data_IF_852714803895
#
_entry.id   IF_852714803895
#
_cell.length_a   1.000
_cell.length_b   1.000
_cell.length_c   1.000
_cell.angle_alpha   90.00
_cell.angle_beta   90.00
_cell.angle_gamma   90.00
#
_symmetry.space_group_name_H-M   'P 1'
#
loop_
_entity.id
_entity.type
_entity.pdbx_description
1 polymer ?
#
# COMPACT_ATOMS: atom_id res chain seq x y z
N UNK A 1 0.02 27.84 -14.10
CA UNK A 1 0.63 26.52 -13.87
C UNK A 1 -0.21 25.40 -13.44
N UNK A 2 -1.03 25.66 -12.46
CA UNK A 2 -2.35 24.46 -11.87
C UNK A 2 -3.04 24.14 -13.08
N UNK A 3 -3.72 25.23 -13.42
CA UNK A 3 -5.09 24.69 -14.17
C UNK A 3 -4.42 24.01 -15.55
N UNK A 4 -3.39 24.35 -15.80
CA UNK A 4 -2.66 23.49 -17.38
C UNK A 4 -2.51 22.20 -16.84
N UNK A 5 -1.74 22.00 -15.30
CA UNK A 5 -1.69 20.72 -15.14
C UNK A 5 -3.22 19.78 -14.92
N UNK A 6 -4.24 20.54 -14.70
CA UNK A 6 -5.31 19.60 -14.62
C UNK A 6 -5.83 19.19 -16.32
N UNK A 7 -6.15 20.41 -17.05
CA UNK A 7 -6.19 19.73 -18.62
C UNK A 7 -5.43 19.07 -19.04
N UNK A 8 -4.06 19.00 -18.59
CA UNK A 8 -2.58 17.76 -19.43
C UNK A 8 -3.26 16.39 -18.52
N UNK A 9 -3.62 16.21 -17.33
CA UNK A 9 -4.57 15.12 -16.44
C UNK A 9 -5.33 14.60 -17.36
N UNK A 10 -6.31 15.81 -17.57
CA UNK A 10 -7.49 15.01 -18.06
C UNK A 10 -7.76 14.79 -19.51
N UNK A 11 -6.98 15.16 -20.23
CA UNK A 11 -6.63 15.12 -21.78
C UNK A 11 -5.97 13.68 -22.04
N UNK A 12 -5.11 13.50 -21.07
CA UNK A 12 -4.41 11.56 -21.05
C UNK A 12 -5.26 11.17 -20.65
N UNK A 13 -6.53 10.97 -19.60
CA UNK A 13 -6.76 10.22 -18.72
C UNK A 13 -7.42 8.88 -19.91
N UNK A 14 -7.25 8.07 -18.80
CA UNK A 14 -7.62 6.41 -19.27
C UNK A 14 -7.89 5.79 -17.73
N UNK A 15 -9.50 5.07 -18.08
CA UNK A 15 -9.73 4.38 -17.10
C UNK A 15 -10.08 3.00 -17.14
N UNK A 16 -9.72 2.15 -16.00
CA UNK A 16 -9.03 1.00 -16.56
C UNK A 16 -10.49 0.16 -15.41
N UNK A 17 -11.02 -0.95 -15.37
CA UNK A 17 -11.40 -2.13 -14.29
C UNK A 17 -10.44 -2.86 -14.74
N UNK A 18 -9.48 -3.88 -13.16
CA UNK A 18 -9.17 -4.92 -13.69
C UNK A 18 -10.16 -5.90 -11.86
N UNK A 19 -10.13 -7.23 -12.66
CA UNK A 19 -10.93 -8.45 -11.36
C UNK A 19 -9.78 -8.42 -10.56
N UNK A 20 -9.90 -8.61 -9.70
CA UNK A 20 -9.03 -9.19 -8.40
C UNK A 20 -8.81 -11.05 -9.17
N UNK A 21 -8.15 -11.76 -8.32
CA UNK A 21 -8.04 -13.16 -8.52
C UNK A 21 -8.44 -13.61 -7.40
N UNK A 22 -8.72 -13.01 -6.26
CA UNK A 22 -9.01 -13.08 -5.28
C UNK A 22 -10.25 -12.36 -4.24
N UNK A 23 -10.63 -12.66 -3.50
CA UNK A 23 -11.36 -11.32 -3.19
C UNK A 23 -10.38 -10.95 -1.77
N UNK A 24 -10.41 -9.02 -2.49
CA UNK A 24 -9.47 -8.57 -1.30
C UNK A 24 -9.98 -7.32 -0.88
N UNK A 25 -9.95 -6.90 0.49
CA UNK A 25 -10.79 -5.60 1.03
C UNK A 25 -11.48 -5.45 0.54
N UNK A 26 -12.74 -6.30 0.38
CA UNK A 26 -14.20 -6.70 0.45
C UNK A 26 -14.58 -5.93 -1.52
N UNK A 27 -13.36 -6.13 -2.15
CA UNK A 27 -13.34 -5.81 -3.60
C UNK A 27 -12.95 -6.99 -4.46
N UNK A 28 -13.83 -7.32 -6.02
CA UNK A 28 -13.22 -7.86 -6.70
C UNK A 28 -13.11 -7.66 -7.92
N UNK A 29 -13.23 -6.14 -7.81
CA UNK A 29 -13.03 -5.48 -9.21
C UNK A 29 -12.08 -3.94 -8.82
N UNK A 30 -10.97 -4.00 -9.33
CA UNK A 30 -10.42 -2.47 -9.32
C UNK A 30 -10.21 -1.52 -9.89
N UNK A 31 -10.91 -0.10 -10.02
CA UNK A 31 -11.02 0.61 -10.79
C UNK A 31 -9.97 1.94 -10.69
N UNK A 32 -9.18 1.80 -11.63
CA UNK A 32 -8.29 2.84 -11.79
C UNK A 32 -8.25 4.15 -12.70
N UNK A 33 -7.69 4.97 -12.57
CA UNK A 33 -7.63 6.19 -13.63
C UNK A 33 -6.10 6.62 -13.40
N UNK A 34 -5.57 6.31 -14.84
CA UNK A 34 -4.52 6.23 -15.39
C UNK A 34 -3.67 7.71 -16.37
N UNK A 35 -3.11 8.59 -15.83
CA UNK A 35 -2.85 9.30 -16.95
C UNK A 35 -0.96 10.25 -17.08
N UNK A 36 -1.04 10.61 -18.14
CA UNK A 36 0.27 10.52 -18.36
C UNK A 36 0.86 12.42 -18.50
N UNK A 37 1.88 12.27 -17.75
CA UNK A 37 2.69 14.16 -17.93
C UNK A 37 4.04 13.96 -18.05
N UNK A 38 5.13 15.27 -18.05
CA UNK A 38 5.92 14.94 -18.45
C UNK A 38 7.18 13.90 -17.79
N UNK A 39 7.02 13.67 -16.85
CA UNK A 39 7.97 12.65 -16.07
C UNK A 39 7.66 11.41 -16.03
N UNK A 40 6.32 11.04 -17.26
CA UNK A 40 6.17 9.65 -16.87
C UNK A 40 4.66 9.35 -16.86
N UNK A 41 3.97 8.23 -16.71
CA UNK A 41 2.75 7.69 -16.29
C UNK A 41 2.73 7.75 -14.66
N UNK A 42 1.27 7.86 -14.85
CA UNK A 42 0.57 7.87 -13.19
C UNK A 42 -0.41 7.26 -12.96
N UNK A 43 -0.83 7.39 -11.34
CA UNK A 43 -1.81 6.31 -11.13
C UNK A 43 -2.64 7.25 -10.52
N UNK A 44 -3.83 7.71 -10.66
CA UNK A 44 -5.23 8.19 -9.14
C UNK A 44 -6.19 6.96 -8.82
N UNK A 45 -5.96 6.29 -7.85
CA UNK A 45 -7.00 5.10 -7.39
C UNK A 45 -7.32 4.82 -6.31
N UNK A 46 -7.61 6.17 -5.68
CA UNK A 46 -8.51 6.19 -4.27
C UNK A 46 -9.46 5.07 -4.53
N UNK A 47 -10.17 4.21 -3.40
CA UNK A 47 -11.03 3.37 -3.23
C UNK A 47 -12.11 4.54 -3.47
N UNK A 48 -13.58 3.41 -3.72
CA UNK A 48 -14.56 4.26 -4.34
C UNK A 48 -15.22 4.73 -3.17
N UNK A 49 -15.60 4.16 -2.19
CA UNK A 49 -16.00 4.67 -0.86
C UNK A 49 -15.36 5.96 -0.03
N UNK A 50 -13.94 6.39 -0.76
CA UNK A 50 -13.78 7.76 0.14
C UNK A 50 -14.04 8.72 -0.74
N UNK A 51 -14.01 10.20 0.25
CA UNK A 51 -14.66 11.65 -0.60
C UNK A 51 -13.49 11.96 -1.17
N UNK A 52 -13.76 13.38 -1.63
CA UNK A 52 -12.55 14.20 -2.13
C UNK A 52 -11.49 14.53 -1.15
N UNK A 53 -11.52 14.62 -0.24
CA UNK A 53 -10.55 15.40 0.95
C UNK A 53 -9.74 13.52 1.19
N UNK A 54 -10.39 12.47 1.22
CA UNK A 54 -9.61 11.28 1.47
C UNK A 54 -8.56 11.52 -0.01
N UNK A 55 -9.43 11.36 -1.05
CA UNK A 55 -8.76 11.26 -2.71
C UNK A 55 -7.64 12.33 -2.79
N UNK A 56 -7.67 13.42 -1.99
CA UNK A 56 -6.91 14.25 -2.24
C UNK A 56 -5.36 14.44 -2.10
N UNK A 57 -4.78 13.34 -1.91
CA UNK A 57 -3.32 12.42 -1.37
C UNK A 57 -3.13 11.94 -2.46
N UNK A 58 -3.96 11.38 -3.01
CA UNK A 58 -3.65 10.25 -4.12
C UNK A 58 -3.71 10.65 -5.48
N UNK A 59 -4.19 12.23 -5.81
CA UNK A 59 -4.26 12.91 -6.61
C UNK A 59 -2.79 13.54 -6.33
N UNK A 60 -3.04 13.90 -5.49
CA UNK A 60 -1.01 14.84 -5.57
C UNK A 60 -0.33 13.72 -5.38
N UNK A 61 -0.23 12.72 -5.16
CA UNK A 61 0.66 11.61 -5.47
C UNK A 61 0.59 11.26 -6.84
N UNK A 62 0.08 11.37 -7.71
CA UNK A 62 -0.13 11.02 -9.19
C UNK A 62 0.55 11.97 -10.01
N UNK A 63 0.16 13.38 -9.29
CA UNK A 63 0.63 14.49 -10.25
C UNK A 63 1.68 14.63 -9.64
N UNK A 64 2.32 14.47 -8.97
CA UNK A 64 3.88 14.47 -8.43
C UNK A 64 4.57 13.41 -9.09
N UNK A 65 4.22 12.35 -9.25
CA UNK A 65 4.46 11.26 -10.42
C UNK A 65 5.11 11.81 -11.70
N UNK A 66 3.68 11.73 -11.91
CA UNK A 66 4.04 12.61 -13.59
C UNK A 66 4.26 13.96 -13.62
N UNK A 67 4.46 14.72 -12.90
CA UNK A 67 5.14 16.34 -13.10
C UNK A 67 6.31 16.61 -12.05
N UNK A 68 6.87 15.96 -11.50
CA UNK A 68 7.88 16.32 -10.20
C UNK A 68 9.03 15.25 -11.29
N UNK A 69 10.03 16.14 -11.14
CA UNK A 69 11.83 15.77 -11.42
C UNK A 69 11.74 13.98 -10.27
N UNK A 70 12.13 13.01 -11.37
CA UNK A 70 12.69 12.18 -10.30
C UNK A 70 13.67 12.53 -9.39
N UNK A 71 13.44 11.73 -8.23
CA UNK A 71 14.53 11.52 -7.05
C UNK A 71 15.23 10.70 -7.56
N UNK A 72 16.69 10.59 -7.12
CA UNK A 72 17.94 9.25 -7.06
C UNK A 72 17.41 8.27 -6.49
N UNK A 73 17.82 7.30 -6.68
CA UNK A 73 17.33 5.72 -6.46
C UNK A 73 19.06 5.60 -5.39
N UNK A 74 18.78 4.64 -4.44
CA UNK A 74 19.88 4.06 -3.67
C UNK A 74 19.93 2.84 -4.07
N UNK A 75 19.04 2.06 -4.70
CA UNK A 75 18.96 0.61 -5.31
C UNK A 75 17.66 0.05 -6.34
N UNK A 76 18.09 -0.90 -7.15
CA UNK A 76 17.60 -1.30 -8.57
C UNK A 76 16.62 -2.33 -8.19
N UNK A 77 16.39 -2.58 -6.72
CA UNK A 77 15.49 -4.21 -6.65
C UNK A 77 15.37 -3.84 -5.22
N UNK A 78 13.64 -4.30 -5.02
CA UNK A 78 13.13 -4.04 -3.92
C UNK A 78 12.80 -5.51 -3.24
N UNK A 79 12.63 -5.89 -1.96
CA UNK A 79 12.59 -7.22 -1.38
C UNK A 79 11.51 -7.32 -1.00
N UNK A 80 10.40 -8.56 -1.86
CA UNK A 80 8.94 -7.83 -1.05
C UNK A 80 8.27 -9.19 -0.62
N UNK A 81 7.13 -8.70 -0.04
CA UNK A 81 6.34 -9.91 1.07
C UNK A 81 5.66 -10.12 -0.03
N UNK A 82 5.25 -11.91 0.37
CA UNK A 82 4.04 -12.00 -0.24
C UNK A 82 2.31 -11.72 0.65
N UNK A 83 1.30 -11.80 -0.22
CA UNK A 83 0.48 -10.90 0.78
C UNK A 83 -0.57 -11.76 0.51
N UNK A 84 -1.48 -12.45 2.11
CA UNK A 84 -2.31 -13.59 2.11
C UNK A 84 -3.42 -12.84 2.47
N UNK A 85 -4.64 -13.30 1.11
CA UNK A 85 -5.89 -12.42 1.89
C UNK A 85 -6.46 -13.70 2.84
N UNK A 86 -8.00 -13.03 3.32
CA UNK A 86 -8.61 -13.81 4.24
C UNK A 86 -9.42 -15.13 3.23
N UNK A 87 -8.76 -16.63 3.26
CA UNK A 87 -8.88 -17.45 2.78
C UNK A 87 -8.63 -18.24 3.55
N UNK A 88 -9.84 -19.75 3.77
CA UNK A 88 -9.56 -20.93 4.59
C UNK A 88 -9.50 -21.87 4.24
N UNK A 89 -9.19 -21.73 3.27
CA UNK A 89 -8.62 -23.19 2.13
C UNK A 89 -7.58 -23.77 1.50
N UNK A 90 -6.31 -24.39 2.47
CA UNK A 90 -5.52 -24.88 2.42
C UNK A 90 -4.69 -24.78 1.25
N UNK A 91 -5.33 -25.76 -0.05
CA UNK A 91 -4.82 -25.63 -1.18
C UNK A 91 -5.23 -24.42 -2.08
N UNK A 92 -5.66 -23.47 -1.74
CA UNK A 92 -5.58 -21.75 -1.97
C UNK A 92 -4.75 -20.97 -1.33
N UNK A 93 -4.58 -21.45 -0.16
CA UNK A 93 -3.16 -20.85 0.41
C UNK A 93 -1.85 -21.28 -0.02
N UNK A 94 -2.01 -22.38 -0.57
CA UNK A 94 -0.48 -22.58 -1.54
C UNK A 94 -0.46 -22.21 -2.33
N UNK A 95 -1.36 -22.21 -3.28
CA UNK A 95 -1.73 -21.43 -4.89
C UNK A 95 -1.25 -19.98 -4.72
N UNK A 96 -1.82 -19.30 -3.85
CA UNK A 96 -1.66 -17.99 -3.52
C UNK A 96 0.11 -17.85 -3.10
N UNK A 97 0.49 -18.46 -2.44
CA UNK A 97 2.06 -18.19 -2.21
C UNK A 97 2.80 -18.85 -3.00
N UNK A 98 2.47 -19.24 -4.21
CA UNK A 98 3.69 -19.84 -5.64
C UNK A 98 3.34 -18.35 -6.52
N UNK A 99 2.22 -17.05 -6.39
CA UNK A 99 2.46 -15.98 -7.05
C UNK A 99 3.54 -15.47 -6.31
N UNK A 100 4.11 -15.61 -5.16
CA UNK A 100 5.68 -14.61 -4.52
C UNK A 100 6.91 -15.49 -4.30
N UNK A 101 7.22 -16.09 -5.82
CA UNK A 101 8.74 -16.88 -6.09
C UNK A 101 9.39 -16.22 -5.02
N UNK A 102 10.05 -16.57 -4.30
CA UNK A 102 11.14 -16.80 -3.46
C UNK A 102 10.96 -15.67 -2.49
N UNK A 103 9.71 -14.86 -2.16
CA UNK A 103 9.22 -14.48 -0.98
C UNK A 103 9.99 -15.08 0.45
N UNK A 104 10.70 -14.67 1.35
CA UNK A 104 10.48 -15.21 2.93
C UNK A 104 10.09 -14.63 3.65
N UNK A 105 9.36 -13.39 3.41
CA UNK A 105 8.06 -12.74 4.35
C UNK A 105 6.62 -12.94 3.90
N UNK A 106 5.61 -13.05 4.76
CA UNK A 106 4.65 -13.64 4.39
C UNK A 106 3.72 -13.09 5.11
N UNK A 107 2.94 -11.44 4.92
CA UNK A 107 2.25 -11.02 5.45
C UNK A 107 0.28 -11.51 5.16
N UNK A 108 -0.25 -11.75 5.88
CA UNK A 108 -1.48 -12.08 6.55
C UNK A 108 -2.33 -11.27 6.65
N UNK A 109 -3.45 -10.98 6.23
CA UNK A 109 -5.10 -10.66 6.63
C UNK A 109 -5.30 -11.53 7.76
N UNK A 110 -5.32 -10.84 8.61
CA UNK A 110 -6.73 -11.48 9.51
C UNK A 110 -7.91 -10.37 10.07
N UNK A 111 -8.87 -11.19 10.94
CA UNK A 111 -10.00 -9.91 11.02
C UNK A 111 -10.25 -10.83 12.85
N UNK A 112 -11.65 -10.78 13.30
CA UNK A 112 -12.65 -10.97 14.39
C UNK A 112 -12.41 -12.51 14.64
N UNK A 113 -12.44 -13.41 14.10
CA UNK A 113 -12.52 -15.19 14.06
C UNK A 113 -11.23 -15.41 14.62
N UNK A 114 -10.45 -15.16 15.58
CA UNK A 114 -9.50 -15.84 16.31
C UNK A 114 -9.13 -17.41 15.57
N UNK A 115 -10.31 -18.04 15.94
CA UNK A 115 -9.79 -19.71 15.13
C UNK A 115 -9.66 -19.71 13.57
N UNK A 116 -10.20 -19.24 12.90
CA UNK A 116 -9.92 -19.14 11.55
C UNK A 116 -8.32 -18.54 11.11
N UNK A 117 -8.54 -17.36 11.72
CA UNK A 117 -6.95 -17.27 11.62
C UNK A 117 -5.57 -17.62 12.19
N UNK A 118 -6.18 -18.20 13.41
CA UNK A 118 -4.76 -19.30 13.77
C UNK A 118 -4.82 -20.65 12.93
N UNK A 119 -5.72 -21.30 12.32
CA UNK A 119 -5.54 -22.11 11.65
C UNK A 119 -4.92 -21.82 9.93
N UNK A 120 -5.40 -20.38 9.57
CA UNK A 120 -4.85 -19.74 8.45
C UNK A 120 -3.01 -19.61 8.44
N UNK A 121 -2.98 -19.34 9.66
CA UNK A 121 -1.27 -18.68 10.65
C UNK A 121 -0.87 -19.88 10.39
N UNK A 122 -1.41 -20.86 10.65
CA UNK A 122 -0.62 -22.49 10.88
C UNK A 122 -0.28 -23.07 9.56
N UNK A 123 -0.93 -22.90 8.91
CA UNK A 123 -1.17 -23.41 7.30
C UNK A 123 0.11 -22.88 6.76
N UNK A 124 -0.02 -21.02 6.43
CA UNK A 124 0.81 -20.67 6.17
C UNK A 124 2.41 -20.90 6.56
N UNK A 125 2.86 -20.97 7.93
CA UNK A 125 3.84 -21.71 8.75
C UNK A 125 4.77 -22.84 8.26
N UNK A 126 3.07 -24.23 8.04
CA UNK A 126 3.55 -25.42 7.66
C UNK A 126 3.72 -25.24 5.67
N UNK A 127 3.55 -24.12 5.21
CA UNK A 127 3.59 -24.50 3.78
C UNK A 127 5.13 -23.58 3.52
N UNK A 128 5.05 -22.37 4.28
CA UNK A 128 6.43 -21.76 4.29
C UNK A 128 7.29 -21.26 5.80
N UNK A 129 8.12 -22.98 6.11
CA UNK A 129 8.83 -22.48 7.75
C UNK A 129 9.75 -21.67 7.76
N UNK A 130 10.35 -21.48 6.96
CA UNK A 130 11.22 -20.47 7.19
C UNK A 130 11.10 -19.06 7.08
N UNK A 131 10.12 -18.64 6.75
CA UNK A 131 9.39 -17.37 6.50
C UNK A 131 9.16 -16.58 7.29
N UNK A 132 9.47 -15.13 7.43
CA UNK A 132 8.92 -14.28 8.53
C UNK A 132 7.43 -13.91 8.48
N UNK A 133 6.24 -13.98 9.53
CA UNK A 133 4.67 -13.96 9.53
C UNK A 133 4.61 -12.46 9.46
N UNK A 134 3.89 -11.60 9.30
CA UNK A 134 3.46 -10.38 9.51
C UNK A 134 1.73 -10.41 9.56
N UNK A 135 1.47 -9.70 10.27
CA UNK A 135 -0.35 -9.62 10.39
C UNK A 135 -0.80 -8.29 10.00
N UNK A 136 -2.19 -8.19 9.54
CA UNK A 136 -2.20 -6.86 9.17
C UNK A 136 -3.73 -6.80 9.47
N UNK A 137 -4.44 -6.46 10.54
CA UNK A 137 -5.43 -6.20 11.33
C UNK A 137 -6.51 -5.12 10.54
N UNK A 138 -5.49 -4.46 9.88
CA UNK A 138 -6.46 -2.72 9.57
C UNK A 138 -7.47 -2.13 10.81
N UNK A 139 -7.25 -2.24 11.82
CA UNK A 139 -7.85 -1.21 13.40
C UNK A 139 -8.88 -2.03 13.34
N UNK A 140 -9.27 -3.26 13.06
CA UNK A 140 -10.13 -3.99 13.55
C UNK A 140 -10.37 -4.59 15.10
N UNK A 141 -9.57 -4.58 15.70
CA UNK A 141 -9.22 -5.71 16.93
C UNK A 141 -9.16 -4.24 18.45
N UNK A 142 -9.86 -4.95 19.56
CA UNK A 142 -9.77 -3.94 20.79
C UNK A 142 -8.88 -4.40 21.33
N UNK A 143 -8.47 -3.51 22.45
CA UNK A 143 -6.86 -4.17 23.17
C UNK A 143 -7.00 -5.59 23.28
N UNK A 144 -7.45 -5.80 24.29
CA UNK A 144 -8.53 -7.07 24.75
C UNK A 144 -7.77 -8.30 23.99
N UNK A 145 -8.66 -8.10 23.02
CA UNK A 145 -8.98 -9.10 21.46
C UNK A 145 -6.90 -9.37 20.74
N UNK A 146 -6.59 -7.84 20.69
CA UNK A 146 -5.24 -7.90 20.28
C UNK A 146 -4.37 -8.72 21.19
N UNK A 147 -4.54 -8.49 22.29
CA UNK A 147 -3.39 -9.09 23.26
C UNK A 147 -3.71 -10.17 23.43
N UNK A 148 -4.91 -10.86 23.04
CA UNK A 148 -5.15 -12.30 23.51
C UNK A 148 -4.58 -13.42 22.01
N UNK A 149 -5.13 -12.55 20.92
CA UNK A 149 -4.67 -12.99 19.43
C UNK A 149 -3.42 -12.71 19.78
N UNK A 150 -2.32 -11.50 19.60
CA UNK A 150 -0.99 -11.64 19.49
C UNK A 150 -0.15 -12.53 20.27
N UNK A 151 -0.44 -13.08 21.73
CA UNK A 151 0.53 -13.89 22.58
C UNK A 151 -0.21 -15.74 21.73
N UNK A 152 -1.70 -16.13 21.55
CA UNK A 152 -2.10 -17.26 21.16
C UNK A 152 -1.34 -17.28 19.66
N UNK A 153 -0.97 -16.81 18.50
CA UNK A 153 -0.27 -16.90 17.54
C UNK A 153 1.23 -16.69 17.41
N UNK A 154 2.09 -16.15 18.76
CA UNK A 154 3.21 -15.70 19.47
C UNK A 154 3.46 -17.51 19.27
N UNK A 155 2.88 -18.25 20.32
CA UNK A 155 2.75 -19.58 20.43
C UNK A 155 3.25 -20.84 19.52
N UNK A 156 2.51 -20.34 18.31
CA UNK A 156 2.45 -21.45 17.02
C UNK A 156 3.77 -20.70 16.30
N UNK A 157 4.06 -19.51 16.13
CA UNK A 157 4.87 -19.03 14.98
C UNK A 157 6.16 -18.96 15.75
N UNK A 158 5.75 -18.49 16.95
CA UNK A 158 7.56 -17.81 17.69
C UNK A 158 8.05 -16.76 17.13
N UNK A 159 9.83 -16.62 17.20
CA UNK A 159 9.96 -15.68 16.70
C UNK A 159 10.13 -15.31 15.18
N UNK A 160 9.39 -16.16 14.36
CA UNK A 160 8.90 -15.80 12.90
C UNK A 160 7.91 -14.97 13.00
N UNK A 161 7.36 -14.42 13.74
CA UNK A 161 6.45 -13.48 13.82
C UNK A 161 7.42 -12.16 13.91
N UNK A 162 7.04 -11.37 12.89
CA UNK A 162 7.80 -9.94 12.81
C UNK A 162 7.12 -8.81 13.27
N UNK A 163 6.05 -8.42 13.29
CA UNK A 163 5.35 -7.50 13.44
C UNK A 163 3.90 -8.11 13.14
N UNK A 164 2.49 -7.37 13.80
CA UNK A 164 1.28 -6.50 13.52
C UNK A 164 1.27 -5.51 13.41
N UNK A 165 0.43 -5.29 12.03
CA UNK A 165 0.24 -4.00 11.28
C UNK A 165 -1.05 -3.55 11.69
N UNK A 166 -1.06 -2.37 12.51
CA UNK A 166 -2.64 -1.59 12.83
C UNK A 166 -3.58 -2.49 13.67
N UNK A 167 -3.31 -3.52 14.84
CA UNK A 167 -4.25 -4.68 15.45
C UNK A 167 -5.48 -3.37 16.23
N UNK A 168 -5.27 -2.33 16.64
CA UNK A 168 -6.34 -1.26 16.83
C UNK A 168 -6.34 0.02 16.14
N UNK A 169 -7.54 0.47 16.14
CA UNK A 169 -8.01 1.64 15.69
C UNK A 169 -7.63 2.87 15.67
N UNK A 170 -6.83 3.12 17.37
CA UNK A 170 -6.71 4.81 17.44
C UNK A 170 -4.93 4.28 18.14
N UNK A 171 -4.13 5.58 18.14
CA UNK A 171 -3.17 5.43 18.53
C UNK A 171 -3.23 5.42 19.75
N UNK A 172 -3.76 5.84 20.79
CA UNK A 172 -4.03 4.90 22.22
C UNK A 172 -3.91 4.17 22.82
N UNK A 173 -4.80 3.01 22.01
CA UNK A 173 -4.81 1.69 21.71
C UNK A 173 -3.75 0.78 21.55
N UNK A 174 -3.31 1.48 20.28
CA UNK A 174 -1.64 1.08 20.07
C UNK A 174 -0.88 0.59 21.12
N UNK A 175 -1.10 1.98 21.86
CA UNK A 175 0.28 2.66 22.93
C UNK A 175 -0.62 1.24 24.33
N UNK A 176 -1.46 1.20 24.74
CA UNK A 176 -2.27 -0.17 25.31
C UNK A 176 -1.58 -1.29 25.30
N UNK A 177 -1.80 -1.44 23.85
CA UNK A 177 -1.33 -2.67 23.52
C UNK A 177 0.54 -3.04 23.71
N UNK A 178 1.04 -2.07 23.36
CA UNK A 178 2.51 -2.12 23.17
C UNK A 178 2.88 -2.28 25.01
N UNK A 179 2.53 -1.40 25.64
CA UNK A 179 2.53 -1.40 26.75
C UNK A 179 2.20 -2.22 27.73
N UNK A 180 1.31 -3.72 27.63
CA UNK A 180 1.06 -4.39 28.24
C UNK A 180 1.61 -5.84 27.18
N UNK A 181 1.84 -5.76 26.23
CA UNK A 181 2.60 -7.01 25.17
C UNK A 181 3.39 -7.95 26.04
N UNK A 182 3.44 -9.16 26.42
CA UNK A 182 4.38 -9.59 26.97
C UNK A 182 5.67 -10.50 25.97
N UNK A 183 5.01 -10.45 24.74
CA UNK A 183 5.62 -11.24 23.98
C UNK A 183 6.35 -10.47 22.88
N UNK A 184 7.55 -10.40 22.11
CA UNK A 184 8.99 -9.58 21.86
C UNK A 184 8.24 -9.16 20.07
N UNK A 185 6.95 -9.05 19.93
CA UNK A 185 6.49 -8.47 18.60
C UNK A 185 6.25 -7.23 18.65
N UNK A 186 6.67 -6.65 17.67
CA UNK A 186 6.80 -5.02 17.05
C UNK A 186 5.51 -4.67 16.74
N UNK A 187 5.16 -3.45 16.68
CA UNK A 187 3.61 -2.68 16.39
C UNK A 187 3.71 -1.88 15.49
N UNK A 188 3.26 -2.38 14.20
CA UNK A 188 3.52 -0.96 13.06
C UNK A 188 2.43 -0.17 12.42
N UNK A 189 2.06 1.12 12.45
CA UNK A 189 1.36 1.84 12.05
C UNK A 189 0.93 1.92 10.61
N UNK A 190 -0.23 2.06 10.04
CA UNK A 190 -0.82 2.35 8.74
C UNK A 190 -1.61 3.55 8.73
N UNK A 191 -3.16 2.81 9.24
CA UNK A 191 -4.43 3.73 8.96
C UNK A 191 -4.14 5.08 10.42
N UNK A 192 -3.09 4.71 11.45
CA UNK A 192 -2.99 5.98 11.96
C UNK A 192 -2.06 7.23 11.49
N UNK A 193 -1.08 6.98 10.34
CA UNK A 193 -0.81 8.08 9.45
C UNK A 193 -1.68 8.26 7.87
N UNK A 194 -2.37 7.45 7.47
CA UNK A 194 -2.92 7.58 6.23
C UNK A 194 -3.92 8.21 6.53
N UNK A 195 -4.83 8.05 7.77
CA UNK A 195 -6.13 8.74 7.76
C UNK A 195 -5.94 10.00 8.70
N UNK A 196 -4.64 10.43 9.31
CA UNK A 196 -4.52 11.47 10.17
C UNK A 196 -5.03 12.39 9.20
N UNK A 197 -5.76 13.54 10.30
CA UNK A 197 -5.41 14.99 8.87
C UNK A 197 -4.30 15.33 9.11
N UNK A 198 -3.07 15.37 9.75
CA UNK A 198 -1.99 15.45 9.80
C UNK A 198 -1.02 14.93 10.35
N UNK A 199 -0.11 13.64 9.61
CA UNK A 199 0.08 12.71 9.72
C UNK A 199 1.55 12.84 10.60
N UNK A 200 2.31 14.16 10.58
CA UNK A 200 3.28 14.86 10.98
C UNK A 200 3.17 14.84 12.53
N UNK A 201 1.40 15.17 12.89
CA UNK A 201 1.15 15.93 14.01
C UNK A 201 0.88 14.06 15.02
N UNK A 202 0.85 12.98 14.46
CA UNK A 202 0.56 12.02 14.80
C UNK A 202 1.94 11.77 16.49
N UNK A 203 1.00 11.48 17.75
CA UNK A 203 2.09 11.48 19.13
C UNK A 203 2.37 9.80 18.47
N UNK A 204 3.47 9.05 18.16
CA UNK A 204 4.06 7.79 18.16
C UNK A 204 4.16 7.34 19.53
N UNK A 205 4.71 8.18 20.49
CA UNK A 205 5.51 7.90 21.74
C UNK A 205 4.73 6.78 22.29
N UNK A 206 6.04 5.59 22.77
CA UNK A 206 5.40 4.47 23.15
C UNK A 206 4.31 3.23 22.61
N UNK A 207 3.84 3.68 21.39
CA UNK A 207 2.89 3.27 20.74
C UNK A 207 3.32 2.35 19.14
N UNK A 208 4.34 2.65 18.32
CA UNK A 208 4.68 1.78 17.61
C UNK A 208 6.60 1.52 17.38
N UNK A 209 6.56 0.61 16.75
CA UNK A 209 7.61 0.14 16.60
C UNK A 209 8.37 0.21 14.82
N UNK A 210 7.23 0.54 14.17
CA UNK A 210 7.55 0.25 12.38
C UNK A 210 6.37 1.26 12.03
N UNK A 211 6.83 2.12 10.92
CA UNK A 211 5.86 3.11 10.24
C UNK A 211 5.58 1.80 8.80
N UNK A 212 4.23 2.07 8.70
CA UNK A 212 3.95 1.85 7.19
C UNK A 212 3.78 2.99 6.64
N UNK A 213 4.57 2.64 5.31
CA UNK A 213 4.07 4.55 4.24
C UNK A 213 3.79 3.30 3.06
N UNK A 214 2.40 4.27 2.24
CA UNK A 214 1.95 4.04 1.15
C UNK A 214 1.82 5.37 0.34
N UNK A 215 2.50 5.46 -0.83
CA UNK A 215 3.09 6.86 -1.75
C UNK A 215 1.42 7.72 -1.48
N UNK A 216 0.56 6.72 -2.12
CA UNK A 216 -0.46 7.79 -2.74
C UNK A 216 -1.58 8.12 -1.38
N UNK A 217 -1.87 7.59 -0.37
CA UNK A 217 -2.36 8.03 0.63
C UNK A 217 -2.03 9.44 1.60
N UNK A 218 -0.36 9.15 0.95
CA UNK A 218 0.15 10.04 1.87
C UNK A 218 0.87 11.53 0.43
N UNK A 219 0.07 11.38 -0.13
CA UNK A 219 0.81 12.54 -1.50
C UNK A 219 1.74 12.87 -1.53
N UNK A 220 2.60 11.43 -2.33
CA UNK A 220 3.72 11.80 -3.28
C UNK A 220 5.24 11.22 -2.01
N UNK A 221 6.33 10.61 -3.07
CA UNK A 221 7.44 10.37 -2.37
C UNK A 221 7.99 11.40 -1.75
N UNK A 222 8.13 12.37 -2.42
CA UNK A 222 9.02 13.40 -0.98
C UNK A 222 8.32 13.94 0.42
N UNK A 223 6.74 13.80 0.05
CA UNK A 223 5.76 13.70 1.62
C UNK A 223 6.15 12.90 2.48
N UNK A 224 6.17 11.41 1.69
CA UNK A 224 6.46 10.05 3.08
C UNK A 224 8.10 10.31 3.21
N UNK A 225 9.04 10.77 2.27
CA UNK A 225 10.47 10.59 2.68
C UNK A 225 10.36 11.69 4.42
N UNK A 226 10.08 12.99 3.81
CA UNK A 226 9.74 13.78 5.28
C UNK A 226 9.00 13.24 6.38
N UNK A 227 7.93 12.64 6.22
CA UNK A 227 7.25 11.72 7.13
C UNK A 227 7.84 10.57 7.78
N UNK A 228 8.94 10.46 7.26
CA UNK A 228 9.68 8.71 7.45
C UNK A 228 10.91 9.96 8.64
N UNK A 229 11.62 10.63 7.66
CA UNK A 229 12.50 11.75 8.50
C UNK A 229 12.17 12.25 9.99
N UNK A 230 10.98 12.81 10.25
CA UNK A 230 10.27 13.44 10.92
C UNK A 230 9.75 12.40 12.24
N UNK A 231 9.17 11.55 12.05
CA UNK A 231 8.83 9.72 12.65
C UNK A 231 10.10 9.15 13.64
N UNK A 232 11.23 9.31 12.49
CA UNK A 232 12.63 8.14 12.38
C UNK A 232 12.26 7.01 13.05
N UNK A 233 11.14 6.06 12.78
CA UNK A 233 10.83 4.83 12.72
C UNK A 233 11.37 3.93 11.67
N UNK A 234 11.54 3.04 11.85
CA UNK A 234 11.86 2.18 10.87
C UNK A 234 10.50 2.27 9.95
N UNK A 235 11.02 1.98 8.65
CA UNK A 235 9.89 2.05 7.44
C UNK A 235 9.68 0.93 6.49
N UNK A 236 8.23 0.26 6.53
CA UNK A 236 8.01 -0.43 5.31
C UNK A 236 6.84 -0.02 4.45
N UNK A 237 7.62 0.24 3.35
CA UNK A 237 7.13 0.80 1.52
C UNK A 237 5.67 -0.71 1.85
N UNK A 238 4.54 0.14 1.69
CA UNK A 238 3.29 -1.20 1.27
C UNK A 238 2.72 -0.63 0.16
N UNK A 239 1.50 -0.99 -0.30
CA UNK A 239 0.85 -0.92 -1.87
C UNK A 239 -0.84 -0.58 -1.01
N UNK A 240 -1.98 0.19 -1.64
CA UNK A 240 -3.51 -0.08 -1.60
C UNK A 240 -3.62 -0.47 -2.72
N UNK A 241 -2.92 -1.71 -3.47
CA UNK A 241 -3.74 -2.52 -4.61
C UNK A 241 -3.72 -1.63 -5.43
N UNK A 242 -3.04 -0.84 -6.37
CA UNK A 242 -2.61 0.02 -7.46
C UNK A 242 -2.00 -0.93 -8.82
N UNK A 243 -2.31 -0.24 -9.71
CA UNK A 243 -1.78 -0.95 -10.77
C UNK A 243 -0.15 -0.89 -10.92
N UNK A 244 0.49 -1.67 -12.18
CA UNK A 244 1.58 -1.77 -12.33
C UNK A 244 2.38 -0.28 -12.11
N UNK A 245 1.49 0.47 -12.52
CA UNK A 245 2.23 2.22 -12.88
C UNK A 245 1.88 2.72 -11.70
N UNK A 246 1.37 2.52 -10.72
CA UNK A 246 1.14 3.11 -9.28
C UNK A 246 2.45 2.33 -8.44
N UNK A 247 2.09 0.87 -8.41
CA UNK A 247 3.58 0.07 -7.78
C UNK A 247 4.75 0.45 -8.33
N UNK A 248 4.69 0.77 -9.68
CA UNK A 248 6.50 1.35 -9.81
C UNK A 248 7.00 2.73 -8.64
N UNK A 249 5.84 3.41 -8.87
CA UNK A 249 6.02 4.58 -8.15
C UNK A 249 5.98 4.21 -6.25
N UNK A 250 5.58 3.35 -5.75
CA UNK A 250 5.44 2.84 -4.68
C UNK A 250 6.96 2.17 -4.52
N UNK A 251 7.55 1.50 -5.72
CA UNK A 251 9.06 1.19 -5.57
C UNK A 251 10.11 1.94 -5.45
N UNK A 252 9.62 3.03 -6.43
CA UNK A 252 10.67 4.63 -6.68
C UNK A 252 10.80 4.77 -4.74
N UNK A 253 9.62 4.92 -3.90
CA UNK A 253 9.95 5.40 -2.81
C UNK A 253 10.97 4.56 -1.93
N UNK A 254 10.49 3.22 -1.84
CA UNK A 254 11.63 2.06 -1.07
C UNK A 254 12.83 2.13 -1.81
N UNK A 255 13.44 2.30 -3.01
CA UNK A 255 14.01 2.84 -3.54
C UNK A 255 15.21 3.78 -3.22
N UNK A 256 14.15 4.92 -2.70
CA UNK A 256 14.75 6.39 -2.38
C UNK A 256 15.07 6.06 -0.83
N UNK A 257 14.70 5.54 -0.07
CA UNK A 257 14.62 5.29 1.46
C UNK A 257 16.52 4.81 2.03
N UNK A 258 17.07 5.93 3.23
CA UNK A 258 18.36 5.27 3.12
C UNK A 258 18.33 3.93 3.20
N UNK A 259 17.40 3.47 4.61
CA UNK A 259 17.64 2.25 5.47
C UNK A 259 15.97 1.28 4.54
N UNK A 260 16.41 0.35 4.70
CA UNK A 260 15.30 -0.57 4.18
C UNK A 260 15.50 -2.17 4.72
N UNK A 261 14.94 -1.49 5.93
CA UNK A 261 15.28 -3.23 6.99
C UNK A 261 14.25 -4.52 7.01
N UNK A 262 13.31 -4.29 6.14
CA UNK A 262 12.01 -4.76 5.85
C UNK A 262 11.72 -5.46 4.70
N UNK A 263 11.57 -6.18 4.18
CA UNK A 263 10.84 -6.57 2.18
C UNK A 263 9.53 -5.98 2.43
N UNK A 264 9.00 -5.40 1.50
CA UNK A 264 8.01 -4.28 1.34
C UNK A 264 7.06 -5.18 0.84
N UNK A 265 5.56 -4.62 1.16
CA UNK A 265 4.09 -4.95 0.65
C UNK A 265 3.64 -4.54 -0.51
N UNK A 266 4.74 -4.75 -1.57
CA UNK A 266 4.69 -4.39 -2.66
C UNK A 266 4.56 -5.10 -3.73
N UNK A 267 3.95 -6.47 -3.36
CA UNK A 267 3.58 -7.74 -4.10
C UNK A 267 2.04 -7.82 -4.71
N UNK A 268 1.32 -6.96 -4.37
CA UNK A 268 0.02 -6.98 -4.82
C UNK A 268 -0.29 -6.47 -6.08
N UNK A 269 0.58 -6.79 -6.62
CA UNK A 269 -0.05 -7.18 -8.38
C UNK A 269 -0.16 -8.58 -8.93
N UNK A 270 0.13 -8.98 -7.79
CA UNK A 270 0.56 -10.90 -8.05
C UNK A 270 -1.48 -10.97 -7.54
N UNK A 271 -2.00 -9.95 -7.07
CA UNK A 271 -3.75 -10.10 -6.87
C UNK A 271 -4.62 -9.84 -7.85
N UNK A 272 -3.96 -9.16 -9.09
CA UNK A 272 -4.33 -8.55 -9.88
C UNK A 272 -4.61 -9.51 -11.21
N UNK A 273 -5.66 -9.81 -11.54
CA UNK A 273 -6.18 -10.98 -12.88
C UNK A 273 -5.51 -10.32 -13.66
N UNK A 274 -5.10 -9.29 -14.26
CA UNK A 274 -4.30 -8.78 -15.43
C UNK A 274 -4.11 -7.34 -15.31
N UNK A 275 -3.06 -6.62 -15.66
CA UNK A 275 -2.42 -5.75 -15.33
C UNK A 275 -2.15 -4.66 -16.99
N UNK A 276 -1.34 -3.56 -16.80
CA UNK A 276 -1.63 -2.84 -18.00
C UNK A 276 0.49 -2.40 -18.18
N UNK A 277 0.56 -3.40 -17.48
CA UNK A 277 2.11 -3.40 -17.67
C UNK A 277 2.40 -4.67 -16.28
N UNK A 278 4.06 -4.93 -16.92
CA UNK A 278 4.35 -6.44 -16.67
C UNK A 278 5.69 -6.20 -15.30
N UNK A 279 4.98 -6.86 -14.34
CA UNK A 279 5.38 -6.65 -12.97
C UNK A 279 6.16 -8.25 -12.66
N UNK A 280 7.64 -8.41 -12.69
CA UNK A 280 7.52 -9.73 -12.07
C UNK A 280 8.79 -9.69 -11.15
N UNK A 281 8.23 -10.96 -10.12
CA UNK A 281 8.57 -11.34 -8.57
C UNK A 281 9.88 -12.16 -9.14
N UNK A 282 11.30 -11.62 -8.91
CA UNK A 282 12.63 -12.87 -9.17
C UNK A 282 12.88 -13.11 -8.33
N UNK A 283 12.91 -14.08 -7.33
CA UNK A 283 13.52 -14.82 -6.08
C UNK A 283 13.21 -13.71 -4.75
N UNK A 284 12.17 -13.36 -4.61
CA UNK A 284 11.80 -11.96 -3.79
C UNK A 284 11.67 -11.11 -4.26
N UNK A 285 12.14 -10.27 -5.07
CA UNK A 285 12.42 -9.07 -5.49
C UNK A 285 11.67 -8.27 -6.72
N UNK A 286 11.52 -7.05 -6.84
CA UNK A 286 10.96 -6.61 -7.72
C UNK A 286 11.84 -5.59 -8.11
N UNK A 287 12.41 -5.52 -9.50
CA UNK A 287 13.03 -4.39 -10.18
C UNK A 287 12.31 -3.23 -10.18
N UNK A 288 13.04 -2.01 -9.77
CA UNK A 288 12.78 -0.90 -9.88
C UNK A 288 12.62 0.34 -11.16
N UNK A 289 11.52 -0.13 -12.20
CA UNK A 289 11.67 0.70 -13.29
C UNK A 289 10.66 1.66 -13.73
N UNK A 290 11.03 2.51 -14.85
CA UNK A 290 9.16 3.54 -14.76
C UNK A 290 9.01 2.33 -15.99
N UNK A 291 7.59 2.43 -15.67
CA UNK A 291 6.59 1.33 -16.59
C UNK A 291 5.56 2.35 -17.99
N UNK A 292 5.24 1.83 -18.67
CA UNK A 292 5.03 2.92 -19.96
C UNK A 292 3.23 1.47 -19.74
N UNK A 293 1.92 1.90 -19.62
CA UNK A 293 1.36 0.62 -19.95
C UNK A 293 1.51 0.06 -21.48
N UNK A 294 0.81 -0.86 -21.62
CA UNK A 294 0.68 -1.36 -22.96
C UNK A 294 -0.94 -0.70 -23.26
N UNK A 295 -0.72 -0.62 -24.81
CA UNK A 295 -1.99 -0.40 -24.99
C UNK A 295 -2.84 -0.87 -25.27
N UNK A 296 -2.91 -2.17 -25.95
CA UNK A 296 -3.93 -2.73 -25.83
C UNK A 296 -4.34 -3.72 -24.74
N UNK A 297 -3.74 -3.64 -23.81
CA UNK A 297 -4.33 -3.77 -22.46
C UNK A 297 -4.96 -2.80 -21.73
N UNK A 298 -4.36 -1.25 -21.87
CA UNK A 298 -5.59 0.02 -21.73
C UNK A 298 -6.78 -0.33 -22.51
N UNK A 299 -6.95 -1.12 -23.82
CA UNK A 299 -8.03 -0.99 -24.73
C UNK A 299 -8.88 -2.18 -23.96
N UNK A 300 -8.20 -3.14 -23.26
CA UNK A 300 -8.75 -4.25 -23.12
C UNK A 300 -9.44 -4.57 -21.41
N UNK A 301 -9.20 -3.38 -20.46
CA UNK A 301 -9.43 -3.34 -19.38
C UNK A 301 -9.58 -1.62 -19.24
N UNK A 302 -10.47 -1.18 -20.66
CA UNK A 302 -11.01 0.29 -20.26
C UNK A 302 -12.64 -0.08 -19.56
N UNK A 303 -12.40 0.83 -18.58
CA UNK A 303 -13.61 1.06 -17.96
C UNK A 303 -15.27 1.31 -19.22
N UNK A 304 -16.54 1.30 -18.81
CA UNK A 304 -17.26 1.86 -19.24
C UNK A 304 -16.96 3.25 -19.43
N UNK A 305 -17.96 3.75 -20.52
CA UNK A 305 -17.81 5.41 -20.70
C UNK A 305 -18.70 5.51 -19.58
N UNK A 306 -19.80 5.29 -18.64
CA UNK A 306 -20.12 5.76 -17.52
C UNK A 306 -18.78 5.74 -16.34
N UNK A 307 -18.10 4.78 -16.38
CA UNK A 307 -17.43 4.87 -15.44
C UNK A 307 -16.03 5.84 -15.59
N UNK A 308 -15.67 6.08 -17.08
CA UNK A 308 -14.86 6.89 -17.34
C UNK A 308 -15.27 8.47 -17.08
N UNK A 309 -16.44 8.68 -17.19
CA UNK A 309 -17.46 10.38 -16.53
C UNK A 309 -17.52 10.28 -15.32
N UNK A 310 -17.60 9.37 -14.38
CA UNK A 310 -17.51 9.35 -13.53
C UNK A 310 -16.32 9.57 -12.57
N UNK A 311 -15.39 8.80 -13.37
CA UNK A 311 -13.84 8.95 -12.48
C UNK A 311 -13.29 10.42 -13.07
N UNK A 312 -13.48 10.83 -14.54
CA UNK A 312 -13.14 12.17 -14.93
C UNK A 312 -13.57 13.32 -13.98
N UNK A 313 -14.74 13.43 -13.33
CA UNK A 313 -16.29 14.22 -12.76
C UNK A 313 -15.39 14.24 -11.13
N UNK A 314 -15.04 12.61 -10.48
CA UNK A 314 -14.30 12.66 -9.28
C UNK A 314 -13.19 13.14 -9.44
N UNK A 315 -12.31 12.93 -10.18
CA UNK A 315 -11.03 14.06 -10.21
C UNK A 315 -11.22 15.63 -10.64
N UNK A 316 -11.76 15.81 -11.07
CA UNK A 316 -11.58 17.11 -11.06
C UNK A 316 -12.73 18.10 -9.57
N UNK A 317 -13.54 16.78 -8.72
CA UNK A 317 -14.13 17.48 -7.19
C UNK A 317 -12.87 17.15 -6.54
N UNK A 318 -12.31 16.23 -6.60
CA UNK A 318 -10.85 16.14 -5.85
C UNK A 318 -9.59 17.06 -6.01
N UNK A 319 -9.92 17.54 -7.21
CA UNK A 319 -8.93 19.03 -7.78
C UNK A 319 -9.13 19.78 -6.99
N UNK A 320 -10.63 20.33 -7.03
CA UNK A 320 -11.33 21.31 -5.94
C UNK A 320 -11.18 21.31 -4.57
N UNK A 321 -11.15 20.21 -4.37
CA UNK A 321 -10.46 19.98 -2.29
C UNK A 321 -9.63 20.50 -2.29
N UNK A 322 -8.53 20.95 -2.83
CA UNK A 322 -7.57 21.54 -2.92
C UNK A 322 -5.87 21.41 -3.36
N UNK A 323 -6.37 20.70 -4.29
CA UNK A 323 -5.28 20.72 -5.23
C UNK A 323 -4.39 22.10 -5.72
N UNK A 324 -4.66 23.10 -5.92
CA UNK A 324 -3.77 23.87 -5.98
C UNK A 324 -2.89 24.71 -4.94
N UNK A 325 -3.75 24.92 -3.97
CA UNK A 325 -2.95 24.96 -2.65
C UNK A 325 -2.05 24.25 -2.34
N UNK A 326 -2.18 22.93 -2.71
CA UNK A 326 -1.17 21.69 -2.41
C UNK A 326 0.10 21.95 -3.37
N UNK A 327 -0.29 21.82 -4.79
CA UNK A 327 0.87 22.23 -5.67
C UNK A 327 1.62 23.62 -5.64
N UNK A 328 0.82 24.84 -5.31
CA UNK A 328 1.23 26.06 -4.50
C UNK A 328 2.53 25.73 -3.43
N UNK A 329 2.27 24.60 -2.81
CA UNK A 329 3.49 24.55 -1.55
C UNK A 329 4.57 23.51 -1.58
N UNK A 330 4.32 22.78 -3.04
CA UNK A 330 5.48 21.79 -2.73
C UNK A 330 6.01 21.65 -4.33
N UNK A 331 5.12 22.40 -5.12
CA UNK A 331 5.81 22.62 -6.50
C UNK A 331 7.39 22.98 -6.46
N UNK A 332 8.11 23.67 -5.37
CA UNK A 332 9.43 24.07 -5.53
C UNK A 332 10.40 22.67 -4.87
N UNK A 333 9.36 22.30 -4.23
CA UNK A 333 10.21 20.95 -4.28
C UNK A 333 10.12 19.25 -5.09
N UNK A 334 9.35 19.84 -6.28
CA UNK A 334 9.47 19.16 -7.79
C UNK A 334 10.57 19.15 -8.61
N UNK A 335 11.49 20.73 -8.67
CA UNK A 335 12.13 21.18 -9.80
C UNK A 335 13.32 20.43 -9.38
#
# INVERSE_FOLDING_TARGET
MSEQILNDVLSSLKVISIPTRTKFRGITLREIALFEGPSGWAEFSPFLEYDENESLPWLMSGIEAAFARPLPMLRTEIPINATMPEVDDRAEIEKILSWYPGATTVKIKVGTDLTRDLARIAWVKALSPHSHIRLDVNGSWSVEHALNAINAIYEIIGNSFQYVEQPCSTIEELRKVKSALKVPVKIAGDEVFRKARDPFAVDISDALDIMILKVAPLGGIRRSLKLAEHHKLPTVVSSALESAIGLSYELKLAATLPELDYACGLGTGSLLQFDVADVTIVNGHITVESLIPDQNALETLRASDERFSWWQDRMRKTWSAGAEQWIERESENWK
#
